data_IF_710924250649
#
_entry.id   IF_710924250649
#
_cell.length_a   1.000
_cell.length_b   1.000
_cell.length_c   1.000
_cell.angle_alpha   90.00
_cell.angle_beta   90.00
_cell.angle_gamma   90.00
#
_symmetry.space_group_name_H-M   'P 1'
#
loop_
_entity.id
_entity.type
_entity.pdbx_description
1 polymer ?
#
# COMPACT_ATOMS: atom_id res chain seq x y z
N UNK A 1 -0.72 13.08 2.51
CA UNK A 1 -1.73 12.13 2.75
C UNK A 1 -1.34 11.10 4.13
N UNK A 2 -3.19 11.16 5.30
CA UNK A 2 -2.81 10.78 6.31
C UNK A 2 -2.66 9.00 6.20
N UNK A 3 -1.45 8.11 6.80
CA UNK A 3 -1.22 6.66 6.59
C UNK A 3 -2.39 6.02 7.57
N UNK A 4 -3.58 6.96 8.38
CA UNK A 4 -4.71 6.25 8.56
C UNK A 4 -5.61 5.70 7.94
N UNK A 5 -5.43 5.61 6.53
CA UNK A 5 -6.48 5.39 5.58
C UNK A 5 -5.90 3.50 5.45
N UNK A 6 -4.78 2.59 5.76
CA UNK A 6 -4.74 1.91 5.70
C UNK A 6 -4.59 0.82 7.24
N UNK A 7 -4.44 1.55 7.98
CA UNK A 7 -4.09 1.27 9.39
C UNK A 7 -5.42 0.03 9.95
N UNK A 8 -6.53 0.23 9.20
CA UNK A 8 -8.02 -0.66 9.40
C UNK A 8 -8.78 -1.35 8.15
N UNK A 9 -7.76 -1.18 7.40
CA UNK A 9 -8.33 -2.30 6.35
C UNK A 9 -7.87 -3.52 5.75
N UNK A 10 -8.89 -4.18 6.10
CA UNK A 10 -8.52 -5.67 5.89
C UNK A 10 -7.97 -5.50 4.32
N UNK A 11 -6.88 -6.58 4.22
CA UNK A 11 -6.57 -6.98 3.07
C UNK A 11 -7.82 -7.82 2.40
N UNK A 12 -7.80 -7.59 0.82
CA UNK A 12 -8.51 -8.89 0.43
C UNK A 12 -7.58 -10.04 0.19
N UNK A 13 -8.42 -11.45 0.34
CA UNK A 13 -7.87 -12.83 0.36
C UNK A 13 -7.01 -12.98 -0.98
N UNK A 14 -7.29 -12.18 -2.03
CA UNK A 14 -6.19 -12.43 -3.51
C UNK A 14 -6.21 -11.14 -3.85
N UNK A 15 -4.93 -11.16 -4.41
CA UNK A 15 -4.61 -9.69 -5.56
C UNK A 15 -5.37 -9.88 -6.37
N UNK A 16 -5.55 -8.65 -6.91
CA UNK A 16 -6.65 -8.06 -7.71
C UNK A 16 -6.45 -7.98 -9.20
N UNK A 17 -5.35 -8.51 -9.39
CA UNK A 17 -3.91 -8.36 -10.48
C UNK A 17 -4.29 -7.15 -11.64
N UNK A 18 -5.28 -6.55 -11.30
CA UNK A 18 -6.06 -5.09 -11.84
C UNK A 18 -4.74 -3.69 -11.97
N UNK A 19 -4.78 -3.73 -13.23
CA UNK A 19 -3.53 -1.98 -13.50
C UNK A 19 -4.41 -0.82 -13.54
N UNK A 20 -4.28 -0.10 -12.73
CA UNK A 20 -3.83 -0.10 -11.26
C UNK A 20 -4.33 -1.06 -10.26
N UNK A 21 -3.54 -1.74 -9.33
CA UNK A 21 -4.27 -2.60 -8.15
C UNK A 21 -4.79 -1.75 -6.82
N UNK A 22 -5.75 -2.01 -6.24
CA UNK A 22 -6.36 -1.28 -5.47
C UNK A 22 -5.80 -1.59 -4.30
N UNK A 23 -6.57 -0.42 -3.14
CA UNK A 23 -5.75 0.05 -2.27
C UNK A 23 -5.83 -0.95 -1.26
N UNK A 24 -6.37 -2.08 -1.35
CA UNK A 24 -6.95 -3.36 -0.27
C UNK A 24 -6.41 -4.27 -0.95
N UNK A 25 -5.45 -4.44 -1.87
CA UNK A 25 -4.78 -5.47 -2.71
C UNK A 25 -3.48 -5.62 -1.11
N UNK A 26 -2.93 -7.13 -1.18
CA UNK A 26 -2.71 -7.39 -0.12
C UNK A 26 -0.84 -7.51 -0.27
N UNK A 27 -0.72 -7.46 -1.47
CA UNK A 27 0.71 -7.08 -2.11
C UNK A 27 1.03 -5.10 -1.82
N UNK A 28 0.04 -4.15 -1.97
CA UNK A 28 -0.02 -2.99 -1.87
C UNK A 28 0.62 -2.85 -0.45
N UNK A 29 -0.63 -3.20 0.57
CA UNK A 29 -0.53 -3.22 2.21
C UNK A 29 1.11 -3.90 2.05
N UNK A 30 1.27 -4.89 1.91
CA UNK A 30 2.37 -5.42 2.32
C UNK A 30 3.37 -4.39 2.10
N UNK A 31 3.48 -4.47 0.93
CA UNK A 31 4.62 -2.91 0.64
C UNK A 31 4.80 -2.16 1.36
N UNK A 32 3.46 -1.00 1.53
CA UNK A 32 3.12 -0.38 2.78
C UNK A 32 3.88 -0.61 3.79
N UNK A 33 3.15 -1.19 4.74
CA UNK A 33 3.65 -1.65 5.90
C UNK A 33 5.45 -2.33 6.16
N UNK A 34 5.77 -2.55 5.22
CA UNK A 34 7.18 -3.27 5.48
C UNK A 34 7.73 -1.12 4.77
N UNK A 35 7.33 -0.76 4.53
CA UNK A 35 8.33 0.77 4.24
C UNK A 35 7.79 1.98 5.38
N UNK A 36 6.33 1.29 6.17
CA UNK A 36 6.32 2.07 7.38
C UNK A 36 6.99 1.16 8.52
N UNK A 37 7.52 0.26 8.31
CA UNK A 37 8.63 -0.52 9.68
C UNK A 37 10.47 -0.49 9.08
N UNK A 38 10.32 0.27 7.70
CA UNK A 38 11.26 0.98 7.43
C UNK A 38 11.60 2.23 8.08
N UNK A 39 10.76 2.76 9.02
CA UNK A 39 10.78 4.05 9.06
C UNK A 39 9.90 5.27 7.88
N UNK A 40 9.70 4.60 6.73
CA UNK A 40 9.62 5.80 5.89
C UNK A 40 7.79 6.18 5.90
N UNK A 41 8.00 7.52 6.54
CA UNK A 41 6.92 8.30 6.30
C UNK A 41 6.64 9.45 5.38
N UNK A 42 4.91 9.76 5.55
CA UNK A 42 5.22 11.16 4.71
C UNK A 42 5.48 10.92 3.42
N UNK A 43 5.41 11.70 2.30
CA UNK A 43 5.49 11.66 0.75
C UNK A 43 6.71 10.73 0.20
N UNK A 44 7.45 10.11 0.67
CA UNK A 44 8.34 9.20 0.68
C UNK A 44 7.38 7.40 0.34
N UNK A 45 6.45 7.44 1.50
CA UNK A 45 5.07 6.48 1.64
C UNK A 45 4.55 6.04 0.12
N UNK A 46 4.00 7.65 0.22
CA UNK A 46 2.63 7.97 -0.98
C UNK A 46 3.62 7.41 -2.31
N UNK A 47 5.26 7.80 -2.79
CA UNK A 47 5.40 7.22 -3.95
C UNK A 47 5.72 5.92 -3.84
N UNK A 48 5.79 5.29 -2.93
CA UNK A 48 5.66 3.43 -3.04
C UNK A 48 4.61 3.10 -2.95
N UNK A 49 3.27 3.51 -2.20
CA UNK A 49 1.93 2.79 -2.69
C UNK A 49 1.68 3.27 -4.10
N UNK A 50 2.29 4.54 -4.57
CA UNK A 50 1.66 4.56 -6.27
C UNK A 50 2.59 4.01 -6.93
N UNK A 51 3.76 3.60 -6.55
CA UNK A 51 4.93 2.65 -7.61
C UNK A 51 4.60 1.18 -7.50
N UNK A 52 3.92 0.97 -6.34
CA UNK A 52 3.20 -0.69 -6.19
C UNK A 52 2.01 -1.01 -6.89
N UNK A 53 0.99 0.65 -7.11
CA UNK A 53 -0.43 -0.30 -7.43
C UNK A 53 -0.27 0.68 -8.82
N UNK A 54 1.17 0.84 -9.78
CA UNK A 54 1.36 0.72 -11.24
C UNK A 54 1.88 -0.99 -12.05
N UNK A 55 2.56 -1.31 -10.57
CA UNK A 55 3.12 -2.72 -10.78
C UNK A 55 2.19 -3.77 -11.51
#
# INVERSE_FOLDING_TARGET
MNSSKFAGVKPKKKCCRSKPRCKRCPVVLHAVRKAELAGVRGKELEKILKRTRKS
#
